data_IF_676721680041
#
_entry.id   IF_676721680041
#
_cell.length_a   1.000
_cell.length_b   1.000
_cell.length_c   1.000
_cell.angle_alpha   90.00
_cell.angle_beta   90.00
_cell.angle_gamma   90.00
#
_symmetry.space_group_name_H-M   'P 1'
#
loop_
_entity.id
_entity.type
_entity.pdbx_description
1 polymer ?
#
# COMPACT_ATOMS: atom_id res chain seq x y z
N UNK A 1 3.48 -17.67 -14.95
CA UNK A 1 3.46 -17.29 -13.26
C UNK A 1 3.03 -18.34 -12.55
N UNK A 2 1.65 -18.71 -12.76
CA UNK A 2 0.81 -19.41 -12.32
C UNK A 2 1.37 -20.98 -12.39
N UNK A 3 2.00 -21.52 -13.47
CA UNK A 3 2.93 -22.88 -13.59
C UNK A 3 4.23 -22.52 -12.76
N UNK A 4 4.73 -21.63 -12.47
CA UNK A 4 6.40 -21.76 -11.39
C UNK A 4 5.80 -21.94 -10.14
N UNK A 5 4.40 -21.10 -9.57
CA UNK A 5 3.72 -20.96 -8.46
C UNK A 5 3.44 -22.62 -8.07
N UNK A 6 2.82 -23.11 -8.88
CA UNK A 6 2.86 -24.50 -8.71
C UNK A 6 4.08 -25.35 -8.72
N UNK A 7 4.44 -25.78 -9.56
CA UNK A 7 5.96 -26.03 -9.53
C UNK A 7 6.81 -26.49 -8.47
N UNK A 8 7.02 -24.96 -7.56
CA UNK A 8 7.86 -25.25 -7.20
C UNK A 8 7.05 -25.12 -5.21
N UNK A 9 5.62 -25.32 -5.33
CA UNK A 9 4.98 -25.62 -4.22
C UNK A 9 4.90 -24.30 -3.15
N UNK A 10 5.04 -22.99 -3.26
CA UNK A 10 5.96 -22.05 -2.86
C UNK A 10 4.59 -21.74 -1.52
N UNK A 11 4.75 -21.33 -0.59
CA UNK A 11 3.77 -20.74 0.50
C UNK A 11 3.19 -19.37 0.13
N UNK A 12 1.76 -19.31 0.66
CA UNK A 12 0.60 -18.85 -0.03
C UNK A 12 1.27 -17.24 0.48
N UNK A 13 2.19 -17.08 1.96
CA UNK A 13 2.91 -16.07 1.86
C UNK A 13 3.83 -15.29 0.32
N UNK A 14 4.94 -16.06 0.03
CA UNK A 14 5.42 -15.86 -1.16
C UNK A 14 5.18 -15.87 -2.31
N UNK A 15 4.09 -16.44 -2.45
CA UNK A 15 2.80 -16.29 -3.70
C UNK A 15 2.49 -14.77 -3.96
N UNK A 16 1.87 -14.60 -2.67
CA UNK A 16 1.67 -13.00 -2.64
C UNK A 16 2.77 -11.57 -3.18
N UNK A 17 3.73 -12.06 -2.59
CA UNK A 17 4.99 -11.52 -2.68
C UNK A 17 5.57 -11.31 -4.21
N UNK A 18 5.35 -12.24 -4.91
CA UNK A 18 6.01 -12.78 -6.44
C UNK A 18 5.10 -12.29 -7.09
N UNK A 19 4.15 -12.26 -6.96
CA UNK A 19 2.72 -12.13 -7.71
C UNK A 19 2.71 -10.61 -7.60
N UNK A 20 2.75 -9.76 -6.26
CA UNK A 20 3.40 -8.44 -6.39
C UNK A 20 4.05 -8.13 -7.03
N UNK A 21 5.39 -8.74 -6.99
CA UNK A 21 6.87 -7.78 -7.30
C UNK A 21 6.43 -8.22 -8.75
N UNK A 22 6.13 -9.20 -9.63
CA UNK A 22 5.76 -9.10 -10.70
C UNK A 22 5.06 -8.59 -11.84
N UNK A 23 3.52 -7.77 -10.81
CA UNK A 23 2.95 -6.84 -11.61
C UNK A 23 3.17 -5.35 -11.15
N UNK A 24 4.06 -5.15 -10.09
CA UNK A 24 4.51 -3.71 -9.75
C UNK A 24 5.56 -3.79 -11.18
N UNK A 25 6.21 -4.72 -11.81
CA UNK A 25 7.34 -4.11 -12.79
C UNK A 25 6.79 -4.76 -14.13
N UNK A 26 5.79 -5.18 -14.09
CA UNK A 26 4.93 -5.60 -15.61
C UNK A 26 4.37 -4.20 -16.21
N UNK A 27 4.07 -3.31 -15.07
CA UNK A 27 3.57 -1.77 -15.51
C UNK A 27 4.63 -0.68 -15.99
N UNK A 28 4.67 -0.05 -16.57
CA UNK A 28 5.35 1.51 -16.67
C UNK A 28 5.73 2.00 -15.36
N UNK A 29 7.24 1.80 -14.94
CA UNK A 29 7.93 2.41 -14.13
C UNK A 29 8.44 3.70 -14.83
N UNK A 30 7.80 5.25 -13.80
CA UNK A 30 7.83 6.76 -13.88
C UNK A 30 8.57 7.03 -12.89
N UNK A 31 8.90 8.77 -13.08
CA UNK A 31 9.71 9.06 -12.01
C UNK A 31 9.70 9.19 -10.99
N UNK A 32 8.41 9.02 -10.95
CA UNK A 32 7.40 8.70 -9.24
C UNK A 32 7.14 7.98 -8.87
N UNK A 33 7.57 6.17 -9.24
CA UNK A 33 7.09 5.05 -8.59
C UNK A 33 7.73 4.98 -7.59
N UNK A 34 8.73 5.66 -6.93
CA UNK A 34 9.85 5.51 -6.37
C UNK A 34 9.96 6.48 -5.36
N UNK A 35 8.99 7.48 -5.87
CA UNK A 35 8.69 8.60 -4.33
C UNK A 35 8.42 7.92 -3.23
N UNK A 36 8.63 8.42 -1.87
CA UNK A 36 8.16 8.14 -0.53
C UNK A 36 6.68 7.93 -0.26
N UNK A 37 5.76 9.10 -0.91
CA UNK A 37 4.06 8.52 -1.24
C UNK A 37 3.96 7.32 -1.63
N UNK A 38 4.34 6.91 -2.83
CA UNK A 38 4.10 5.75 -3.25
C UNK A 38 4.78 4.19 -2.70
N UNK A 39 6.01 4.63 -2.13
CA UNK A 39 6.44 3.43 -1.41
C UNK A 39 5.34 3.23 0.09
N UNK A 40 4.72 4.18 0.61
CA UNK A 40 4.25 4.32 2.08
C UNK A 40 2.83 3.73 1.12
N UNK A 41 2.24 3.72 0.39
CA UNK A 41 1.63 2.96 -0.02
C UNK A 41 1.59 1.63 -0.20
N UNK A 42 2.40 1.60 -1.44
CA UNK A 42 3.34 -0.22 -0.50
C UNK A 42 3.46 -0.76 0.73
N UNK A 43 3.92 -0.41 1.64
CA UNK A 43 4.13 -0.12 3.08
C UNK A 43 2.85 -0.78 3.34
N UNK A 44 1.49 -0.22 3.56
CA UNK A 44 0.49 -0.21 3.26
C UNK A 44 -0.06 -1.45 3.00
N UNK A 45 -0.34 -1.59 1.72
CA UNK A 45 -1.53 -2.62 1.55
C UNK A 45 -0.23 -3.70 1.13
N UNK A 46 1.08 -3.99 0.81
CA UNK A 46 1.49 -5.21 0.68
C UNK A 46 2.87 -5.61 1.52
N UNK A 47 2.69 -4.32 2.68
CA UNK A 47 3.74 -4.53 3.32
C UNK A 47 5.15 -4.40 3.40
N UNK A 48 6.04 -4.64 4.43
CA UNK A 48 7.37 -3.99 4.75
C UNK A 48 8.43 -5.30 3.64
N UNK A 49 8.23 -6.36 3.57
CA UNK A 49 8.73 -7.25 3.00
C UNK A 49 8.50 -7.25 1.50
N UNK A 50 7.54 -7.24 1.26
CA UNK A 50 7.42 -6.29 -0.77
C UNK A 50 7.84 -5.51 -1.63
N UNK A 51 7.80 -4.10 -0.37
CA UNK A 51 8.28 -2.83 -0.36
C UNK A 51 9.95 -2.94 -0.83
N UNK A 52 10.19 -4.02 0.30
CA UNK A 52 11.99 -4.01 0.41
C UNK A 52 12.46 -5.17 -0.97
N UNK A 53 11.65 -6.13 -1.65
CA UNK A 53 11.48 -6.49 -2.77
C UNK A 53 11.66 -5.58 -4.30
N UNK A 54 10.66 -5.19 -3.91
CA UNK A 54 10.57 -4.24 -4.89
C UNK A 54 11.86 -3.00 -5.44
N UNK A 55 12.32 -2.74 -3.98
CA UNK A 55 13.63 -1.65 -4.19
C UNK A 55 14.92 -2.93 -4.42
N UNK A 56 14.87 -3.74 -4.00
CA UNK A 56 16.24 -4.76 -4.43
C UNK A 56 16.05 -4.78 -6.10
N UNK A 57 15.30 -5.50 -6.33
CA UNK A 57 14.59 -5.70 -7.60
C UNK A 57 15.02 -4.63 -8.44
N UNK A 58 14.51 -3.49 -8.09
CA UNK A 58 15.04 -2.12 -9.09
C UNK A 58 16.88 -1.66 -8.94
N UNK A 59 17.19 -2.29 -8.12
CA UNK A 59 18.57 -2.09 -7.68
C UNK A 59 19.23 -3.09 -8.65
N UNK A 60 18.65 -4.70 -8.76
CA UNK A 60 19.49 -5.68 -9.74
C UNK A 60 18.89 -5.66 -10.91
N UNK A 61 18.49 -4.97 -10.94
CA UNK A 61 17.99 -4.77 -12.65
C UNK A 61 18.83 -3.31 -13.34
N UNK A 62 19.32 -2.76 -12.82
CA UNK A 62 20.02 -1.04 -12.86
C UNK A 62 21.13 -1.62 -13.02
N UNK A 63 22.10 -1.23 -13.81
CA UNK A 63 23.33 -1.25 -14.30
C UNK A 63 23.96 -0.50 -12.95
N UNK A 64 23.51 0.50 -12.97
CA UNK A 64 24.08 1.81 -11.65
C UNK A 64 23.38 1.47 -10.66
N UNK A 65 23.88 1.35 -9.03
CA UNK A 65 23.28 1.21 -8.10
C UNK A 65 22.99 2.59 -7.48
N UNK A 66 22.05 3.25 -7.60
CA UNK A 66 21.65 4.59 -7.30
C UNK A 66 21.55 5.11 -5.57
N UNK A 67 22.62 5.44 -4.75
CA UNK A 67 21.96 5.42 -3.69
C UNK A 67 21.28 6.31 -2.93
N UNK A 68 20.19 6.19 -3.99
CA UNK A 68 18.92 7.10 -3.25
C UNK A 68 18.33 5.71 -3.02
N UNK A 69 18.45 5.05 -3.32
CA UNK A 69 17.76 3.38 -3.46
C UNK A 69 18.02 2.59 -2.31
N UNK A 70 19.54 3.02 -1.59
CA UNK A 70 19.88 2.50 -0.83
C UNK A 70 19.76 3.35 0.74
N UNK A 71 19.50 4.61 0.44
CA UNK A 71 18.96 5.00 1.41
C UNK A 71 17.30 5.21 1.59
N UNK A 72 16.67 4.81 0.78
CA UNK A 72 15.03 4.47 0.68
C UNK A 72 14.84 3.01 1.35
N UNK A 73 15.78 2.39 0.99
CA UNK A 73 15.41 0.67 1.98
C UNK A 73 16.30 0.94 3.74
N UNK A 74 17.41 1.65 3.83
CA UNK A 74 16.88 2.24 5.16
C UNK A 74 16.12 2.73 6.11
N UNK A 75 15.27 3.63 5.23
CA UNK A 75 14.34 4.32 5.90
C UNK A 75 12.92 3.26 6.66
N UNK A 76 12.94 2.59 4.94
CA UNK A 76 11.18 1.39 5.35
C UNK A 76 12.08 0.39 5.94
N UNK A 77 13.30 -0.05 5.82
CA UNK A 77 12.93 -0.90 7.48
C UNK A 77 12.80 -0.72 8.43
N UNK A 78 12.92 0.52 9.21
CA UNK A 78 12.65 0.92 10.13
C UNK A 78 11.22 1.57 10.49
N UNK A 79 10.62 2.20 8.96
CA UNK A 79 9.62 2.99 9.12
C UNK A 79 8.30 2.08 10.20
N UNK A 80 7.48 3.01 10.55
CA UNK A 80 6.40 2.01 11.13
C UNK A 80 5.17 2.02 9.44
N UNK A 81 4.22 1.30 9.88
CA UNK A 81 2.93 1.20 8.93
C UNK A 81 2.31 2.28 9.14
N UNK A 82 1.83 2.77 8.18
CA UNK A 82 0.63 4.15 8.77
C UNK A 82 -0.65 3.19 8.91
N UNK A 83 -1.27 3.76 9.85
CA UNK A 83 -2.90 3.25 10.55
C UNK A 83 -3.58 4.16 10.14
N UNK A 84 -5.00 3.84 9.49
CA UNK A 84 -5.95 4.42 9.28
C UNK A 84 -6.64 4.84 10.56
N UNK A 85 -6.97 6.14 11.12
CA UNK A 85 -6.96 6.83 12.23
C UNK A 85 -8.24 6.97 12.28
N UNK A 86 -9.86 6.38 11.68
CA UNK A 86 -11.24 6.25 11.04
C UNK A 86 -11.38 4.70 11.21
N UNK A 87 -11.85 4.50 12.26
CA UNK A 87 -12.42 2.76 12.63
C UNK A 87 -13.32 2.58 12.36
N UNK A 88 -14.34 1.47 12.07
CA UNK A 88 -16.04 1.23 11.91
C UNK A 88 -16.44 1.84 13.11
N UNK A 89 -16.48 1.79 14.21
CA UNK A 89 -16.73 2.95 15.57
C UNK A 89 -16.61 3.99 15.83
N UNK A 90 -15.79 4.68 15.11
CA UNK A 90 -15.81 6.21 15.07
C UNK A 90 -17.29 6.32 14.08
N UNK A 91 -16.97 5.66 12.78
CA UNK A 91 -18.11 6.18 12.02
C UNK A 91 -19.82 5.63 12.40
N UNK A 92 -19.88 4.63 13.38
CA UNK A 92 -21.03 3.96 13.65
C UNK A 92 -21.53 4.92 14.91
N UNK A 93 -20.51 5.79 15.85
CA UNK A 93 -21.11 6.47 16.93
C UNK A 93 -21.48 8.08 16.41
N UNK A 94 -19.67 8.47 15.88
CA UNK A 94 -19.75 9.79 15.34
C UNK A 94 -20.67 10.51 14.24
N UNK A 95 -20.75 9.59 13.21
CA UNK A 95 -22.22 9.90 11.93
C UNK A 95 -22.85 9.23 12.62
N UNK A 96 -23.65 7.83 12.94
CA UNK A 96 -24.79 7.04 13.32
C UNK A 96 -24.62 6.39 11.41
N UNK A 97 -23.75 5.66 11.30
CA UNK A 97 -23.88 5.10 10.34
C UNK A 97 -24.21 3.46 10.33
N UNK A 98 -25.21 2.76 10.20
CA UNK A 98 -25.54 1.76 10.76
C UNK A 98 -24.80 0.62 10.10
N UNK A 99 -24.31 -0.35 10.90
CA UNK A 99 -23.83 -1.57 10.78
C UNK A 99 -24.40 -2.44 9.80
N UNK A 100 -23.70 -2.55 8.58
CA UNK A 100 -24.18 -2.91 7.36
C UNK A 100 -22.59 -2.61 5.98
N UNK A 101 -23.45 -3.02 4.68
CA UNK A 101 -22.31 -2.84 3.49
C UNK A 101 -22.18 -1.60 3.55
N UNK A 102 -22.80 -0.81 4.09
CA UNK A 102 -22.99 0.53 3.33
C UNK A 102 -21.41 1.22 4.13
N UNK A 103 -21.04 0.70 5.05
CA UNK A 103 -20.04 1.25 6.13
C UNK A 103 -19.03 0.97 6.07
N UNK A 104 -18.72 -0.32 5.70
CA UNK A 104 -18.04 -1.24 4.59
C UNK A 104 -17.64 -0.30 3.24
N UNK A 105 -18.44 0.14 2.23
CA UNK A 105 -18.02 0.67 1.28
C UNK A 105 -17.78 2.84 1.64
N UNK A 106 -18.19 3.04 2.87
CA UNK A 106 -17.94 4.52 3.10
C UNK A 106 -16.21 4.06 3.64
N UNK A 107 -16.33 3.37 4.47
CA UNK A 107 -14.82 2.74 5.06
C UNK A 107 -13.41 2.81 4.17
N UNK A 108 -13.99 1.85 3.02
CA UNK A 108 -13.03 2.00 1.73
C UNK A 108 -13.11 3.35 1.36
N UNK A 109 -14.00 4.33 0.92
CA UNK A 109 -13.56 5.85 0.16
C UNK A 109 -13.03 6.59 1.47
N UNK A 110 -12.76 5.77 2.56
CA UNK A 110 -11.92 7.08 3.35
C UNK A 110 -10.52 5.96 3.02
N UNK A 111 -10.30 5.23 3.06
CA UNK A 111 -9.11 4.62 2.92
C UNK A 111 -8.36 4.88 1.57
N UNK A 112 -8.93 4.96 0.53
CA UNK A 112 -9.01 5.36 -0.78
C UNK A 112 -8.53 7.07 -0.52
N UNK A 113 -9.04 7.50 -0.08
CA UNK A 113 -8.77 9.34 0.38
C UNK A 113 -7.61 9.28 0.64
N UNK A 114 -7.62 9.01 2.00
CA UNK A 114 -6.72 8.78 2.84
C UNK A 114 -4.90 8.60 2.42
N UNK A 115 -5.11 7.59 1.89
CA UNK A 115 -3.91 7.03 0.98
C UNK A 115 -3.45 7.55 -0.14
N UNK A 116 -4.40 8.04 -0.98
CA UNK A 116 -4.35 8.76 -1.99
C UNK A 116 -2.95 10.28 -1.62
N UNK A 117 -3.95 11.25 -0.74
CA UNK A 117 -3.32 12.27 0.16
C UNK A 117 -2.35 12.45 1.00
N UNK A 118 -1.37 10.89 0.65
CA UNK A 118 -0.13 10.93 1.77
C UNK A 118 -0.17 10.57 3.30
N UNK A 119 -1.68 9.85 3.23
CA UNK A 119 -2.46 9.34 5.09
C UNK A 119 -2.36 10.45 5.36
N UNK A 120 -3.05 11.83 5.07
CA UNK A 120 -4.01 12.86 5.10
C UNK A 120 -5.54 12.46 5.08
N UNK A 121 -6.04 12.94 6.08
CA UNK A 121 -7.45 13.07 5.90
C UNK A 121 -8.44 14.35 6.81
N UNK A 122 -8.96 14.99 5.92
CA UNK A 122 -9.29 15.93 7.73
C UNK A 122 -10.71 16.03 7.28
N UNK A 123 -11.45 15.98 8.86
CA UNK A 123 -12.82 15.53 9.12
C UNK A 123 -13.96 16.26 8.25
N UNK A 124 -13.38 17.39 7.30
CA UNK A 124 -14.51 17.99 6.27
C UNK A 124 -14.98 16.52 5.34
N UNK A 125 -13.84 16.30 5.00
CA UNK A 125 -13.57 15.40 3.75
C UNK A 125 -13.94 13.87 4.12
N UNK A 126 -14.10 13.48 5.82
CA UNK A 126 -15.02 12.40 6.24
C UNK A 126 -16.00 12.47 6.23
N UNK A 127 -16.66 14.04 6.78
CA UNK A 127 -17.97 14.30 6.57
C UNK A 127 -18.84 14.13 4.95
N UNK A 128 -17.89 14.18 3.99
CA UNK A 128 -18.58 14.82 2.15
C UNK A 128 -18.86 13.18 1.74
N UNK A 129 -18.02 12.36 2.83
CA UNK A 129 -17.49 10.92 2.04
C UNK A 129 -18.96 10.45 2.69
N UNK A 130 -19.22 10.48 4.39
CA UNK A 130 -20.40 9.78 4.67
C UNK A 130 -21.72 10.22 4.56
N UNK A 131 -22.03 12.10 4.15
CA UNK A 131 -23.31 12.31 3.41
C UNK A 131 -23.80 11.68 2.19
N UNK A 132 -22.84 11.36 1.52
CA UNK A 132 -22.92 11.29 0.11
C UNK A 132 -24.42 9.95 0.16
#
# INVERSE_FOLDING_TARGET
MDYFIYKFNLSKKDQKRLLFLNNFFSKKITSTSFSEKNLNKILYFNGREALIDVIYFKIFKSNKVESKLIKLIKIFKEKDIPVLPLKADILMEKYQIPEGKELGIKLKAIEEIWTNNNFKISEKEVQKIVSN
#
